data_IF_844929870198
#
_entry.id   IF_844929870198
#
_cell.length_a   1.000
_cell.length_b   1.000
_cell.length_c   1.000
_cell.angle_alpha   90.00
_cell.angle_beta   90.00
_cell.angle_gamma   90.00
#
_symmetry.space_group_name_H-M   'P 1'
#
loop_
_entity.id
_entity.type
_entity.pdbx_description
1 polymer ?
#
# COMPACT_ATOMS: atom_id res chain seq x y z
N UNK A 1 -2.50 -4.01 -26.91
CA UNK A 1 -3.73 -4.98 -25.78
C UNK A 1 -3.10 -5.66 -24.74
N UNK A 2 -3.29 -5.65 -23.42
CA UNK A 2 -2.67 -5.65 -22.22
C UNK A 2 -3.70 -7.82 -21.52
N UNK A 3 -2.99 -8.82 -22.28
CA UNK A 3 -3.68 -9.84 -22.79
C UNK A 3 -3.67 -10.69 -21.18
N UNK A 4 -2.88 -10.07 -20.35
CA UNK A 4 -2.98 -10.55 -18.97
C UNK A 4 -2.21 -9.78 -18.04
N UNK A 5 -3.18 -8.79 -18.47
CA UNK A 5 -3.34 -7.63 -17.27
C UNK A 5 -4.15 -8.14 -15.85
N UNK A 6 -3.94 -8.10 -14.47
CA UNK A 6 -4.53 -8.74 -13.52
C UNK A 6 -5.75 -7.56 -13.05
N UNK A 7 -6.97 -8.35 -13.78
CA UNK A 7 -8.52 -7.69 -13.77
C UNK A 7 -8.89 -7.13 -11.75
N UNK A 8 -8.55 -7.65 -11.57
CA UNK A 8 -8.50 -7.77 -9.62
C UNK A 8 -8.64 -6.26 -9.60
N UNK A 9 -7.89 -5.63 -9.96
CA UNK A 9 -7.96 -3.87 -9.78
C UNK A 9 -8.88 -3.26 -9.98
N UNK A 10 -9.12 -3.20 -11.07
CA UNK A 10 -10.71 -2.57 -11.79
C UNK A 10 -11.61 -3.04 -10.89
N UNK A 11 -12.33 -1.83 -10.32
CA UNK A 11 -13.42 -1.49 -9.52
C UNK A 11 -14.39 -1.19 -10.75
N UNK A 12 -15.62 -1.13 -10.49
CA UNK A 12 -17.20 -0.86 -11.18
C UNK A 12 -16.33 0.75 -11.78
N UNK A 13 -16.58 1.45 -11.15
CA UNK A 13 -16.59 2.99 -11.96
C UNK A 13 -15.13 2.91 -13.02
N UNK A 14 -14.23 1.95 -13.31
CA UNK A 14 -13.01 1.93 -14.15
C UNK A 14 -13.49 1.08 -15.27
N UNK A 15 -14.38 0.18 -15.31
CA UNK A 15 -14.83 -0.84 -16.59
C UNK A 15 -15.28 -0.55 -17.33
N UNK A 16 -15.61 0.67 -17.31
CA UNK A 16 -15.77 1.83 -18.78
C UNK A 16 -15.04 2.23 -19.40
N UNK A 17 -13.95 2.53 -18.69
CA UNK A 17 -12.52 3.29 -19.05
C UNK A 17 -11.20 1.99 -19.64
N UNK A 18 -11.75 1.31 -19.02
CA UNK A 18 -10.79 -0.12 -19.37
C UNK A 18 -10.95 -1.29 -20.25
N UNK A 19 -11.92 -1.44 -20.79
CA UNK A 19 -12.56 -2.70 -21.34
C UNK A 19 -13.32 -1.70 -22.43
N UNK A 20 -12.84 -2.14 -24.15
CA UNK A 20 -13.77 -1.97 -24.96
C UNK A 20 -14.93 -2.43 -25.24
N UNK A 21 -15.74 -2.28 -26.24
CA UNK A 21 -16.88 -3.02 -26.55
C UNK A 21 -16.81 -4.24 -26.62
N UNK A 22 -15.23 -5.04 -27.38
CA UNK A 22 -15.11 -6.31 -27.18
C UNK A 22 -14.88 -6.84 -26.16
N UNK A 23 -14.79 -6.08 -25.09
CA UNK A 23 -14.39 -6.36 -23.45
C UNK A 23 -12.46 -6.44 -23.45
N UNK A 24 -12.04 -6.15 -24.17
CA UNK A 24 -10.24 -5.99 -24.22
C UNK A 24 -9.72 -5.23 -23.41
N UNK A 25 -8.89 -5.34 -22.81
CA UNK A 25 -8.20 -4.07 -21.77
C UNK A 25 -7.18 -3.47 -23.03
N UNK A 26 -7.93 -1.84 -22.34
CA UNK A 26 -7.60 -0.76 -23.10
C UNK A 26 -6.60 -0.02 -22.19
N UNK A 27 -4.80 -0.36 -22.98
CA UNK A 27 -3.78 0.45 -21.75
C UNK A 27 -4.03 1.38 -20.83
N UNK A 28 -4.72 2.26 -21.75
CA UNK A 28 -4.73 3.93 -21.32
C UNK A 28 -5.66 3.64 -20.09
N UNK A 29 -6.76 3.37 -20.15
CA UNK A 29 -7.84 3.30 -18.62
C UNK A 29 -7.00 2.11 -17.99
N UNK A 30 -6.52 1.13 -17.93
CA UNK A 30 -5.97 0.35 -16.99
C UNK A 30 -4.72 1.06 -16.66
N UNK A 31 -4.06 1.49 -17.14
CA UNK A 31 -2.27 2.43 -16.31
C UNK A 31 -3.19 3.69 -15.45
N UNK A 32 -4.32 3.92 -15.77
CA UNK A 32 -5.10 5.34 -14.73
C UNK A 32 -5.48 4.48 -13.60
N UNK A 33 -6.17 3.49 -13.66
CA UNK A 33 -7.13 2.75 -12.43
C UNK A 33 -5.74 1.64 -12.17
N UNK A 34 -4.60 1.28 -12.62
CA UNK A 34 -3.74 1.04 -12.04
C UNK A 34 -3.07 2.03 -10.88
N UNK A 35 -2.51 3.18 -11.43
CA UNK A 35 -1.96 4.36 -10.41
C UNK A 35 -3.01 4.78 -9.92
N UNK A 36 -4.04 5.08 -9.90
CA UNK A 36 -5.19 5.39 -8.67
C UNK A 36 -4.85 4.45 -7.42
N UNK A 37 -5.11 2.79 -8.01
CA UNK A 37 -5.13 2.07 -6.93
C UNK A 37 -3.78 2.12 -6.01
N UNK A 38 -2.88 1.91 -6.75
CA UNK A 38 -1.45 2.30 -6.23
C UNK A 38 -1.51 3.55 -5.01
N UNK A 39 -1.66 4.42 -5.42
CA UNK A 39 -2.07 5.60 -4.84
C UNK A 39 -2.78 5.51 -3.57
N UNK A 40 -3.90 5.24 -3.69
CA UNK A 40 -4.67 4.70 -2.59
C UNK A 40 -4.17 3.72 -1.36
N UNK A 41 -3.99 2.38 -1.77
CA UNK A 41 -2.84 1.33 -0.89
C UNK A 41 -1.79 2.10 -0.66
N UNK A 42 -0.57 3.22 -1.19
CA UNK A 42 0.08 3.64 -0.38
C UNK A 42 -0.21 4.87 0.13
N UNK A 43 -1.45 5.33 0.61
CA UNK A 43 -2.06 6.37 1.39
C UNK A 43 -2.54 6.17 2.87
N UNK A 44 -3.11 4.52 2.41
CA UNK A 44 -3.33 3.81 3.36
C UNK A 44 -2.61 2.63 4.21
N UNK A 45 -1.53 2.85 3.57
CA UNK A 45 0.05 1.89 4.43
C UNK A 45 -0.13 0.58 4.28
N UNK A 46 -1.37 0.20 3.07
CA UNK A 46 -1.56 -1.17 2.75
C UNK A 46 -0.13 -2.08 2.17
N UNK A 47 0.40 -1.01 1.35
CA UNK A 47 1.54 -1.40 0.60
C UNK A 47 2.84 -0.41 1.30
N UNK A 48 3.76 -0.62 0.94
CA UNK A 48 5.36 0.15 1.33
C UNK A 48 6.43 -0.13 0.13
N UNK A 49 7.28 0.80 -0.29
CA UNK A 49 8.25 1.06 -1.18
C UNK A 49 9.34 0.97 -0.29
N UNK A 50 10.43 -0.21 -0.77
CA UNK A 50 11.61 -0.20 -0.07
C UNK A 50 12.58 0.92 -0.40
N UNK A 51 13.35 1.74 0.88
CA UNK A 51 14.14 2.50 0.18
C UNK A 51 13.58 3.86 0.28
N UNK A 52 11.85 4.11 0.06
CA UNK A 52 11.47 5.13 0.37
C UNK A 52 11.35 6.24 1.49
N UNK A 53 11.75 7.07 1.51
CA UNK A 53 11.29 7.82 3.31
C UNK A 53 10.09 8.21 3.09
N UNK A 54 8.79 8.82 2.67
CA UNK A 54 8.04 9.03 2.10
C UNK A 54 7.11 7.57 2.09
N UNK A 55 7.36 6.68 1.23
CA UNK A 55 5.92 5.16 1.74
C UNK A 55 7.09 4.25 1.48
N UNK A 56 7.99 4.44 2.36
CA UNK A 56 8.87 3.35 3.05
C UNK A 56 7.82 2.93 4.39
N UNK A 57 7.94 1.51 4.82
CA UNK A 57 6.96 0.69 6.20
C UNK A 57 7.71 1.32 7.36
N UNK A 58 7.15 2.08 8.00
CA UNK A 58 7.12 2.96 9.48
C UNK A 58 7.61 1.86 10.47
N UNK A 59 7.33 0.62 9.98
CA UNK A 59 7.47 -1.05 11.26
C UNK A 59 8.76 -0.94 10.71
N UNK A 60 9.35 -0.49 10.38
CA UNK A 60 10.90 -0.63 10.12
C UNK A 60 11.90 0.09 11.30
N UNK A 61 11.16 1.26 11.30
CA UNK A 61 11.63 2.22 12.88
C UNK A 61 11.54 2.41 14.30
N UNK A 62 10.86 1.01 13.80
CA UNK A 62 10.43 0.75 15.67
C UNK A 62 11.21 -0.17 16.31
N UNK A 63 11.20 -0.08 17.51
CA UNK A 63 12.16 -1.64 18.40
C UNK A 63 11.31 -2.69 18.01
N UNK A 64 12.03 -3.58 17.71
CA UNK A 64 11.70 -5.20 17.43
C UNK A 64 12.11 -5.70 18.42
N UNK A 65 11.91 -6.71 18.68
CA UNK A 65 12.92 -8.28 19.43
C UNK A 65 13.06 -7.71 20.70
N UNK A 66 14.53 -8.27 20.97
CA UNK A 66 15.49 -7.80 22.11
C UNK A 66 15.14 -6.27 22.29
N UNK A 67 15.49 -5.78 21.72
CA UNK A 67 16.15 -4.16 21.83
C UNK A 67 14.55 -3.31 22.00
N UNK A 68 13.37 -3.93 21.96
CA UNK A 68 12.35 -3.31 22.29
C UNK A 68 11.80 -3.99 23.78
N UNK A 69 12.52 -5.45 24.15
CA UNK A 69 12.27 -5.73 25.38
C UNK A 69 12.80 -4.76 26.46
N UNK A 70 14.17 -4.39 26.07
CA UNK A 70 15.37 -4.12 27.25
C UNK A 70 14.57 -2.44 27.07
N UNK A 71 13.81 -1.54 26.22
CA UNK A 71 13.67 -0.49 26.30
C UNK A 71 11.85 -0.17 27.06
N UNK A 72 11.20 -1.47 26.90
CA UNK A 72 10.04 -1.77 27.34
C UNK A 72 9.30 -0.68 28.29
N UNK A 73 10.54 -1.15 29.64
CA UNK A 73 9.91 -0.75 31.11
C UNK A 73 10.40 1.46 30.89
N UNK A 74 11.62 1.29 30.30
CA UNK A 74 11.65 3.00 30.28
C UNK A 74 10.57 3.28 29.18
N UNK A 75 10.18 3.29 28.49
CA UNK A 75 9.31 3.63 27.27
C UNK A 75 7.97 3.65 28.23
N UNK A 76 7.26 2.66 28.94
CA UNK A 76 6.18 2.64 29.18
C UNK A 76 5.83 3.70 30.29
N UNK A 77 7.41 3.67 31.21
CA UNK A 77 7.15 4.94 32.37
C UNK A 77 7.42 5.97 31.50
N UNK A 78 7.87 6.31 30.70
CA UNK A 78 7.88 8.06 30.12
C UNK A 78 6.50 8.28 29.45
N UNK A 79 5.51 7.17 28.67
CA UNK A 79 4.14 7.20 28.39
C UNK A 79 3.34 7.76 29.32
N UNK A 80 3.81 7.56 30.71
CA UNK A 80 2.43 7.05 31.83
C UNK A 80 2.10 5.74 32.22
N UNK A 81 2.26 4.92 31.27
CA UNK A 81 1.94 3.48 31.32
C UNK A 81 2.50 2.70 32.83
N UNK A 82 1.44 1.68 33.20
CA UNK A 82 2.15 0.55 34.31
C UNK A 82 3.04 -0.33 33.54
N UNK A 83 3.92 -0.28 34.36
CA UNK A 83 5.42 -1.32 34.24
C UNK A 83 4.68 -2.43 34.24
#
# INVERSE_FOLDING_TARGET
ILDNAPEHIITGPWKRLVYDAEGRIQRAGYSLCLLERLQDALRRRDIWLENSDRWGNPREKLLQGEEWQAQRVPVCRALGHPT
#
